data_IF_474585814138
#
_entry.id   IF_474585814138
#
_cell.length_a   1.000
_cell.length_b   1.000
_cell.length_c   1.000
_cell.angle_alpha   90.00
_cell.angle_beta   90.00
_cell.angle_gamma   90.00
#
_symmetry.space_group_name_H-M   'P 1'
#
loop_
_entity.id
_entity.type
_entity.pdbx_description
1 polymer ?
#
# COMPACT_ATOMS: atom_id res chain seq x y z
N UNK A 1 2.45 -29.28 -1.38
CA UNK A 1 3.75 -29.15 -2.12
C UNK A 1 3.98 -27.70 -1.17
N UNK A 2 5.26 -27.79 -0.80
CA UNK A 2 5.69 -26.50 0.18
C UNK A 2 6.04 -25.72 -0.75
N UNK A 3 5.79 -24.55 -0.69
CA UNK A 3 5.97 -23.49 -1.46
C UNK A 3 7.67 -22.95 -1.61
N UNK A 4 8.32 -23.10 -0.87
CA UNK A 4 9.43 -23.23 -1.31
C UNK A 4 10.16 -24.13 -0.38
N UNK A 5 11.90 -24.24 -0.98
CA UNK A 5 13.04 -25.22 -0.52
C UNK A 5 13.41 -25.21 0.84
N UNK A 6 13.94 -25.82 1.81
CA UNK A 6 14.50 -25.60 2.70
C UNK A 6 16.06 -26.17 2.86
N UNK A 7 16.44 -25.85 1.91
CA UNK A 7 17.66 -25.92 1.63
C UNK A 7 18.31 -24.88 2.18
N UNK A 8 19.82 -25.08 2.50
CA UNK A 8 20.47 -24.54 3.20
C UNK A 8 20.74 -23.15 2.55
N UNK A 9 21.33 -23.49 1.52
CA UNK A 9 21.63 -22.85 0.43
C UNK A 9 20.81 -21.65 -0.44
N UNK A 10 19.63 -22.18 -0.54
CA UNK A 10 18.18 -21.41 -0.65
C UNK A 10 17.65 -20.60 0.74
N UNK A 11 17.94 -20.98 1.51
CA UNK A 11 17.40 -19.73 2.85
C UNK A 11 18.24 -18.82 3.18
N UNK A 12 20.21 -19.49 2.78
CA UNK A 12 20.84 -18.05 2.78
C UNK A 12 20.70 -17.10 1.64
N UNK A 13 20.50 -17.87 0.75
CA UNK A 13 19.71 -16.86 -0.50
C UNK A 13 18.54 -15.84 0.15
N UNK A 14 17.89 -16.59 0.25
CA UNK A 14 16.42 -15.51 0.45
C UNK A 14 17.02 -14.82 1.77
N UNK A 15 17.86 -14.89 3.41
CA UNK A 15 18.11 -13.93 3.71
C UNK A 15 19.26 -13.20 3.55
N UNK A 16 19.91 -13.83 2.52
CA UNK A 16 20.85 -12.27 1.71
C UNK A 16 19.87 -11.38 0.76
N UNK A 17 18.82 -11.75 -0.06
CA UNK A 17 18.36 -10.93 -0.65
C UNK A 17 17.60 -9.50 0.51
N UNK A 18 17.80 -7.85 0.11
CA UNK A 18 17.40 -7.49 0.95
C UNK A 18 16.10 -7.48 1.27
N UNK A 19 15.32 -7.37 2.29
CA UNK A 19 14.06 -6.91 2.59
C UNK A 19 13.42 -5.67 1.89
N UNK A 20 12.96 -6.00 0.77
CA UNK A 20 12.43 -4.44 0.92
C UNK A 20 10.87 -4.23 0.99
N UNK A 21 10.29 -3.59 1.61
CA UNK A 21 9.02 -3.25 1.78
C UNK A 21 8.32 -3.35 0.25
N UNK A 22 7.31 -4.14 -0.05
CA UNK A 22 6.49 -4.24 -1.38
C UNK A 22 5.83 -3.23 -1.44
N UNK A 23 5.88 -2.77 -2.81
CA UNK A 23 5.08 -1.61 -2.90
C UNK A 23 3.62 -1.87 -3.61
N UNK A 24 3.03 -3.54 -3.96
CA UNK A 24 2.07 -3.59 -4.55
C UNK A 24 1.36 -3.02 -3.70
N UNK A 25 1.02 -2.67 -2.59
CA UNK A 25 -0.15 -2.01 -1.78
C UNK A 25 -0.08 -0.73 -2.14
N UNK A 26 0.83 0.04 -2.42
CA UNK A 26 0.75 1.22 -2.83
C UNK A 26 0.07 1.33 -4.24
N UNK A 27 0.29 0.13 -5.55
CA UNK A 27 0.15 0.06 -6.57
C UNK A 27 -1.78 -0.57 -6.37
N UNK A 28 -2.00 -1.43 -5.59
CA UNK A 28 -3.64 -1.48 -5.51
C UNK A 28 -4.34 -0.83 -4.65
N UNK A 29 -3.78 0.02 -3.93
CA UNK A 29 -4.63 1.70 -3.35
C UNK A 29 -4.68 2.54 -4.42
N UNK A 30 -3.50 2.84 -5.18
CA UNK A 30 -3.55 3.91 -6.46
C UNK A 30 -4.33 3.30 -7.35
N UNK A 31 -4.66 1.72 -8.28
CA UNK A 31 -5.30 1.30 -9.05
C UNK A 31 -6.88 1.50 -8.89
N UNK A 32 -6.93 1.25 -7.28
CA UNK A 32 -8.79 1.00 -7.25
C UNK A 32 -9.17 2.02 -7.02
N UNK A 33 -8.33 3.36 -6.45
CA UNK A 33 -8.90 4.50 -6.17
C UNK A 33 -8.70 5.04 -7.46
N UNK A 34 -8.23 5.32 -8.45
CA UNK A 34 -8.16 5.49 -9.67
C UNK A 34 -9.09 5.53 -10.69
N UNK A 35 -9.67 4.04 -10.50
CA UNK A 35 -10.58 3.68 -11.55
C UNK A 35 -11.71 4.01 -10.85
N UNK A 36 -11.99 3.82 -9.49
CA UNK A 36 -13.23 4.42 -8.95
C UNK A 36 -13.67 6.09 -8.98
N UNK A 37 -12.76 6.49 -8.86
CA UNK A 37 -13.09 8.01 -8.74
C UNK A 37 -13.12 8.66 -10.37
N UNK A 38 -12.10 8.19 -10.83
CA UNK A 38 -12.66 8.60 -12.62
C UNK A 38 -13.77 8.13 -13.08
N UNK A 39 -14.28 6.23 -12.75
CA UNK A 39 -15.46 6.19 -13.14
C UNK A 39 -16.68 6.90 -12.64
N UNK A 40 -16.47 7.56 -11.03
CA UNK A 40 -17.36 8.09 -10.81
C UNK A 40 -17.64 9.55 -11.48
N UNK A 41 -16.63 9.97 -11.76
CA UNK A 41 -16.93 11.12 -12.56
C UNK A 41 -17.74 10.89 -13.85
N UNK A 42 -17.43 9.77 -14.57
CA UNK A 42 -18.18 10.06 -15.77
C UNK A 42 -19.40 9.40 -15.81
N UNK A 43 -19.78 8.30 -14.72
CA UNK A 43 -20.66 7.98 -14.51
C UNK A 43 -22.33 9.52 -13.90
N UNK A 44 -21.57 10.42 -12.92
CA UNK A 44 -22.40 11.75 -12.70
C UNK A 44 -22.43 12.49 -14.08
N UNK A 45 -21.51 12.76 -14.63
CA UNK A 45 -21.88 13.57 -15.98
C UNK A 45 -22.31 13.32 -16.73
N UNK A 46 -22.48 11.73 -16.87
CA UNK A 46 -23.66 10.74 -17.80
C UNK A 46 -24.67 11.23 -17.03
N UNK A 47 -25.10 10.90 -16.02
CA UNK A 47 -26.28 11.42 -15.47
C UNK A 47 -27.01 12.32 -15.29
N UNK A 48 -25.87 13.53 -15.28
CA UNK A 48 -26.05 14.52 -15.34
C UNK A 48 -26.92 15.14 -16.98
N UNK A 49 -26.34 14.56 -17.83
CA UNK A 49 -26.69 14.74 -19.55
C UNK A 49 -25.86 15.37 -19.75
N UNK A 50 -24.54 15.80 -19.56
CA UNK A 50 -23.94 16.72 -19.83
C UNK A 50 -22.85 16.28 -21.39
N UNK A 51 -21.97 17.22 -21.86
CA UNK A 51 -21.22 16.53 -22.97
C UNK A 51 -20.38 15.58 -22.91
N UNK A 52 -19.86 14.60 -23.57
CA UNK A 52 -18.25 14.19 -23.96
C UNK A 52 -17.61 15.25 -23.76
N UNK A 53 -17.50 16.49 -24.09
CA UNK A 53 -15.96 17.25 -23.49
C UNK A 53 -15.65 17.40 -22.60
N UNK A 54 -17.30 17.44 -21.48
CA UNK A 54 -16.72 17.56 -20.20
C UNK A 54 -16.34 16.56 -19.23
N UNK A 55 -17.02 15.29 -19.52
CA UNK A 55 -16.48 13.74 -19.19
C UNK A 55 -15.12 13.99 -19.24
N UNK A 56 -14.39 14.33 -20.83
CA UNK A 56 -13.37 14.22 -21.02
C UNK A 56 -12.11 15.65 -20.09
N UNK A 57 -12.58 16.80 -19.94
CA UNK A 57 -12.11 17.40 -19.83
C UNK A 57 -11.86 16.96 -17.90
N UNK A 58 -13.02 16.98 -17.40
CA UNK A 58 -13.01 16.70 -15.80
C UNK A 58 -12.57 14.97 -15.13
N UNK A 59 -12.69 14.08 -16.39
CA UNK A 59 -11.98 13.00 -16.33
C UNK A 59 -10.20 12.61 -16.14
N UNK A 60 -9.94 13.95 -17.08
CA UNK A 60 -8.56 13.88 -17.14
C UNK A 60 -7.98 14.94 -16.11
N UNK A 61 -8.40 16.22 -16.08
CA UNK A 61 -8.30 16.83 -14.74
C UNK A 61 -8.11 16.43 -13.12
N UNK A 62 -9.28 15.20 -12.83
CA UNK A 62 -9.42 13.74 -11.87
C UNK A 62 -7.77 13.25 -12.32
N UNK A 63 -7.76 12.33 -13.15
CA UNK A 63 -6.61 11.45 -13.06
C UNK A 63 -5.52 12.53 -12.66
N UNK A 64 -4.93 13.41 -13.49
CA UNK A 64 -3.51 14.51 -13.10
C UNK A 64 -3.72 14.69 -11.46
N UNK A 65 -5.20 15.36 -11.27
CA UNK A 65 -4.96 15.97 -9.79
C UNK A 65 -4.72 15.27 -8.62
N UNK A 66 -5.94 14.39 -8.83
CA UNK A 66 -6.39 13.54 -7.74
C UNK A 66 -5.13 12.89 -7.61
N UNK A 67 -5.17 12.02 -8.57
CA UNK A 67 -3.84 11.08 -8.75
C UNK A 67 -2.66 11.67 -8.29
N UNK A 68 -1.92 12.91 -8.06
CA UNK A 68 -0.75 14.04 -7.71
C UNK A 68 -0.87 14.01 -6.18
N UNK A 69 -2.45 14.33 -5.71
CA UNK A 69 -2.79 14.79 -4.41
C UNK A 69 -2.64 13.40 -3.69
N UNK A 70 -3.25 12.22 -4.20
CA UNK A 70 -2.90 10.83 -3.70
C UNK A 70 -1.61 10.23 -3.39
N UNK A 71 -1.19 10.63 -4.21
CA UNK A 71 0.83 10.37 -4.19
C UNK A 71 1.56 11.41 -3.82
N UNK A 72 0.91 12.48 -3.18
CA UNK A 72 2.19 13.33 -2.33
C UNK A 72 1.36 12.88 -0.51
N UNK A 73 0.15 12.52 -0.44
CA UNK A 73 -0.67 11.65 0.44
C UNK A 73 0.23 10.31 0.77
N UNK A 74 0.19 9.98 0.16
CA UNK A 74 1.20 8.83 0.19
C UNK A 74 2.64 8.94 0.75
N UNK A 75 3.19 9.95 0.05
CA UNK A 75 4.45 10.11 0.07
C UNK A 75 4.43 10.77 1.63
N UNK A 76 4.00 11.93 2.10
CA UNK A 76 3.67 12.25 3.37
C UNK A 76 3.75 11.27 3.95
N UNK A 77 2.89 10.09 4.60
CA UNK A 77 2.58 9.50 5.21
C UNK A 77 3.27 8.51 5.32
N UNK A 78 3.96 7.85 4.05
CA UNK A 78 5.06 6.80 4.02
C UNK A 78 6.55 8.08 4.75
N UNK A 79 6.61 9.44 4.47
CA UNK A 79 7.94 9.93 5.39
C UNK A 79 7.66 10.21 7.00
N UNK A 80 6.38 10.91 7.00
CA UNK A 80 6.25 10.69 8.55
C UNK A 80 6.52 9.09 8.89
N UNK A 81 6.24 8.24 8.80
CA UNK A 81 6.42 6.88 9.39
C UNK A 81 8.57 6.55 9.47
N UNK A 82 8.71 7.17 8.35
CA UNK A 82 10.33 7.09 8.00
C UNK A 82 11.13 7.82 9.26
N UNK A 83 10.54 9.25 9.13
CA UNK A 83 11.08 10.60 9.87
C UNK A 83 11.16 10.12 11.43
N UNK A 84 9.88 9.12 12.21
CA UNK A 84 9.57 8.61 13.20
C UNK A 84 10.76 7.62 13.23
N UNK A 85 10.76 6.72 12.88
CA UNK A 85 11.77 5.86 12.74
C UNK A 85 13.11 6.21 13.52
N UNK A 86 13.29 6.88 12.31
CA UNK A 86 14.82 7.44 12.73
C UNK A 86 15.38 8.48 14.12
N UNK A 87 13.85 9.03 14.33
CA UNK A 87 13.92 9.48 15.63
C UNK A 87 14.27 8.77 16.30
N UNK A 88 13.07 7.60 16.84
CA UNK A 88 13.51 6.22 17.72
C UNK A 88 14.56 5.74 17.82
N UNK A 89 15.40 5.64 16.76
CA UNK A 89 16.28 5.45 16.32
C UNK A 89 17.57 6.01 17.26
N UNK A 90 17.46 7.33 16.99
CA UNK A 90 18.21 8.51 17.87
C UNK A 90 18.22 8.58 19.45
N UNK A 91 17.00 8.10 19.52
CA UNK A 91 16.48 8.23 20.79
C UNK A 91 16.94 6.88 21.90
N UNK A 92 17.13 5.95 21.20
CA UNK A 92 17.54 4.10 21.80
C UNK A 92 18.91 4.41 21.37
N UNK A 93 19.75 4.73 20.56
CA UNK A 93 21.02 5.13 20.35
C UNK A 93 21.47 5.86 21.33
N UNK A 94 20.75 7.12 22.09
CA UNK A 94 20.99 8.02 23.21
C UNK A 94 21.04 7.06 25.01
N UNK A 95 19.45 6.53 24.84
CA UNK A 95 19.48 5.65 26.01
C UNK A 95 20.58 4.99 26.40
N UNK A 96 21.16 3.61 24.92
CA UNK A 96 22.10 2.99 25.27
C UNK A 96 23.54 3.55 25.91
N UNK A 97 23.58 4.84 25.47
CA UNK A 97 25.04 5.58 25.93
C UNK A 97 24.54 5.93 27.34
N UNK A 98 23.68 6.47 27.68
CA UNK A 98 23.01 7.32 28.87
C UNK A 98 22.88 6.42 29.76
N UNK A 99 22.20 4.90 29.88
CA UNK A 99 21.15 3.94 30.75
C UNK A 99 21.89 2.76 30.15
N UNK A 100 23.12 2.03 29.90
CA UNK A 100 22.99 0.74 29.19
C UNK A 100 22.66 -0.56 29.84
N UNK A 101 22.98 -0.43 31.39
CA UNK A 101 22.45 -1.31 31.98
C UNK A 101 20.57 -1.49 32.16
N UNK A 102 20.26 -0.40 32.40
CA UNK A 102 18.74 -0.37 31.87
C UNK A 102 18.04 -0.70 31.04
N UNK A 103 18.65 -0.41 29.68
CA UNK A 103 18.66 -0.77 28.40
C UNK A 103 18.38 -2.62 27.91
N UNK A 104 19.72 -2.93 28.72
CA UNK A 104 20.16 -4.24 28.63
C UNK A 104 18.84 -4.89 29.43
N UNK A 105 18.33 -4.73 30.53
CA UNK A 105 17.29 -5.03 30.91
C UNK A 105 15.89 -5.13 30.24
N UNK A 106 15.83 -3.94 29.58
CA UNK A 106 14.74 -3.57 28.24
C UNK A 106 14.84 -5.22 27.34
N UNK A 107 15.76 -5.32 26.79
CA UNK A 107 16.08 -6.54 26.26
C UNK A 107 16.12 -7.90 26.41
N UNK A 108 16.64 -7.78 28.09
CA UNK A 108 16.13 -8.68 28.59
C UNK A 108 14.66 -9.52 28.82
N UNK A 109 13.68 -8.52 29.29
CA UNK A 109 12.73 -8.67 28.88
C UNK A 109 11.59 -9.17 27.77
N UNK A 110 12.40 -8.29 26.64
CA UNK A 110 12.15 -8.78 25.35
C UNK A 110 12.53 -9.85 24.97
N UNK A 111 13.75 -10.42 24.88
CA UNK A 111 13.89 -12.22 24.66
C UNK A 111 13.30 -13.27 25.51
N UNK A 112 12.78 -12.83 26.91
CA UNK A 112 12.69 -13.57 27.82
C UNK A 112 10.99 -13.68 27.62
N UNK A 113 10.16 -12.61 26.70
CA UNK A 113 8.77 -12.65 26.21
C UNK A 113 8.92 -13.77 25.19
N UNK A 114 10.21 -13.61 24.24
CA UNK A 114 10.38 -14.51 23.22
C UNK A 114 10.27 -16.05 23.41
N UNK A 115 10.65 -16.40 24.89
CA UNK A 115 10.92 -18.04 25.76
C UNK A 115 11.97 -18.41 25.99
N UNK A 116 13.21 -17.45 25.77
CA UNK A 116 14.21 -17.42 26.53
C UNK A 116 14.71 -17.56 28.29
N UNK A 117 15.48 -18.69 28.94
CA UNK A 117 15.52 -18.01 30.07
C UNK A 117 17.13 -18.50 30.50
N UNK A 118 17.24 -18.61 31.90
CA UNK A 118 18.39 -19.20 32.38
C UNK A 118 20.13 -18.39 31.35
N UNK A 119 20.65 -19.31 31.25
CA UNK A 119 22.24 -19.12 30.82
C UNK A 119 22.31 -18.60 29.11
N UNK A 120 21.09 -19.32 28.73
CA UNK A 120 20.53 -18.62 27.22
C UNK A 120 20.39 -17.31 27.11
N UNK A 121 19.46 -16.87 27.99
CA UNK A 121 18.55 -15.67 28.12
C UNK A 121 19.97 -15.13 28.08
N UNK A 122 20.91 -14.78 29.33
CA UNK A 122 21.96 -14.33 29.31
C UNK A 122 23.00 -14.18 28.38
N UNK A 123 23.18 -14.97 27.95
CA UNK A 123 24.38 -15.05 26.99
C UNK A 123 23.75 -14.10 25.22
N UNK A 124 22.28 -14.47 24.89
CA UNK A 124 21.46 -14.50 23.81
C UNK A 124 21.78 -12.01 24.25
N UNK A 125 21.31 -11.73 25.74
CA UNK A 125 21.49 -10.67 25.93
C UNK A 125 22.62 -10.11 25.16
N UNK A 126 23.76 -10.49 25.97
CA UNK A 126 25.27 -9.90 25.88
C UNK A 126 25.61 -10.12 24.30
N UNK A 127 25.51 -11.18 23.65
CA UNK A 127 25.43 -11.26 22.04
C UNK A 127 24.48 -10.25 21.35
N UNK A 128 23.56 -9.77 21.31
CA UNK A 128 22.86 -8.80 21.05
C UNK A 128 23.15 -7.40 21.19
N UNK A 129 23.87 -7.09 23.00
CA UNK A 129 24.21 -5.88 23.04
C UNK A 129 25.44 -5.40 22.48
N UNK A 130 26.25 -6.87 22.29
CA UNK A 130 27.61 -6.54 21.60
C UNK A 130 27.19 -5.70 20.30
N UNK A 131 26.27 -5.65 19.32
CA UNK A 131 26.22 -5.63 18.28
C UNK A 131 25.13 -4.23 18.43
N UNK A 132 25.59 -2.55 18.28
CA UNK A 132 24.92 -1.56 18.81
C UNK A 132 24.22 -1.75 17.83
N UNK A 133 24.31 -1.76 16.50
CA UNK A 133 22.80 -1.78 15.50
C UNK A 133 21.96 -2.91 15.71
N UNK A 134 22.62 -4.01 15.63
CA UNK A 134 21.45 -4.91 15.90
C UNK A 134 20.35 -5.12 17.84
N UNK A 135 21.08 -4.61 18.32
CA UNK A 135 20.58 -4.21 19.52
C UNK A 135 19.59 -3.04 19.42
N UNK A 136 19.65 -1.93 18.50
CA UNK A 136 18.67 -0.71 18.54
C UNK A 136 17.54 -1.74 16.77
N UNK A 137 18.27 -2.01 16.37
CA UNK A 137 16.67 -2.55 15.16
C UNK A 137 15.63 -3.78 15.99
N UNK A 138 16.58 -4.28 17.15
CA UNK A 138 15.41 -5.30 17.67
C UNK A 138 14.98 -4.13 18.86
N UNK A 139 15.16 -3.18 19.61
CA UNK A 139 14.40 -2.21 20.51
C UNK A 139 13.62 -1.78 19.36
N UNK A 140 13.52 -0.98 18.12
CA UNK A 140 12.61 -0.97 17.27
C UNK A 140 11.52 -1.62 17.02
N UNK A 141 12.08 -2.83 17.19
CA UNK A 141 10.83 -3.61 16.41
C UNK A 141 10.01 -4.49 17.38
N UNK A 142 10.45 -4.53 18.30
CA UNK A 142 10.10 -5.21 19.64
C UNK A 142 9.38 -4.37 20.94
N UNK A 143 10.27 -3.06 21.42
CA UNK A 143 9.29 -2.15 22.24
C UNK A 143 8.15 -1.52 21.30
N UNK A 144 8.56 -0.89 20.29
CA UNK A 144 8.14 0.65 19.27
C UNK A 144 7.15 0.05 18.21
N UNK A 145 7.31 -1.69 18.04
CA UNK A 145 6.06 -2.13 16.91
C UNK A 145 6.67 -2.00 15.43
N UNK A 146 7.77 -1.06 15.43
CA UNK A 146 7.70 -0.81 13.62
C UNK A 146 8.27 -1.98 12.60
N UNK A 147 8.37 -1.66 11.72
CA UNK A 147 8.87 -2.60 10.49
C UNK A 147 10.32 -2.94 10.79
N UNK A 148 10.60 -4.04 10.52
CA UNK A 148 12.37 -4.07 10.61
C UNK A 148 12.57 -3.61 9.14
N UNK A 149 11.72 -2.87 7.84
CA UNK A 149 12.00 -2.90 6.71
C UNK A 149 11.61 -1.28 6.84
N UNK A 150 12.80 -0.54 6.10
CA UNK A 150 12.19 1.09 6.72
C UNK A 150 11.38 1.87 5.30
N UNK A 151 10.41 2.53 5.73
CA UNK A 151 9.35 2.73 4.88
C UNK A 151 10.63 4.02 3.70
N UNK A 152 9.88 3.51 2.37
CA UNK A 152 10.68 4.46 0.63
C UNK A 152 9.59 5.26 0.26
N UNK A 153 9.41 6.33 0.97
CA UNK A 153 8.39 7.46 0.81
C UNK A 153 8.36 7.55 -1.11
N UNK A 154 9.03 8.01 -1.85
CA UNK A 154 9.73 8.15 -3.18
C UNK A 154 9.23 6.73 -4.27
N UNK A 155 9.46 5.72 -3.44
CA UNK A 155 8.59 4.61 -4.41
C UNK A 155 7.24 4.38 -3.86
N UNK A 156 6.77 4.90 -2.92
CA UNK A 156 5.67 4.58 -1.99
C UNK A 156 4.52 5.33 -3.39
N UNK A 157 5.10 6.70 -3.11
CA UNK A 157 4.23 8.04 -3.94
C UNK A 157 4.29 7.50 -5.46
N UNK A 158 5.56 6.99 -6.27
CA UNK A 158 5.31 7.38 -7.94
C UNK A 158 4.78 5.42 -7.71
N UNK A 159 4.21 4.77 -7.24
CA UNK A 159 3.83 3.51 -7.04
C UNK A 159 2.24 3.81 -7.35
N UNK A 160 1.57 4.49 -6.18
CA UNK A 160 0.63 5.04 -6.24
C UNK A 160 0.06 6.02 -7.62
N UNK A 161 1.12 7.09 -8.28
CA UNK A 161 0.92 7.75 -8.79
C UNK A 161 0.56 7.04 -10.27
N UNK A 162 1.67 6.24 -10.87
CA UNK A 162 1.39 5.72 -11.52
C UNK A 162 0.35 4.91 -11.69
N UNK A 163 0.36 3.79 -10.57
CA UNK A 163 -1.01 3.02 -10.17
C UNK A 163 -2.00 3.53 -10.73
N UNK A 164 -2.60 4.71 -10.08
CA UNK A 164 -3.86 5.64 -10.23
C UNK A 164 -3.90 5.94 -11.52
N UNK A 165 -2.92 6.97 -11.78
CA UNK A 165 -3.32 7.05 -13.96
C UNK A 165 -3.69 6.07 -14.76
N UNK A 166 -2.87 4.94 -14.45
CA UNK A 166 -3.11 3.55 -15.39
C UNK A 166 -4.84 3.01 -15.33
N UNK A 167 -4.58 3.03 -14.11
CA UNK A 167 -6.43 2.38 -13.65
C UNK A 167 -7.50 3.34 -14.21
N UNK A 168 -7.01 4.74 -13.59
CA UNK A 168 -7.99 5.97 -14.12
C UNK A 168 -8.65 6.47 -15.36
N UNK A 169 -6.99 6.00 -16.24
CA UNK A 169 -7.82 6.53 -17.37
C UNK A 169 -8.61 5.26 -18.44
N UNK A 170 -8.31 4.36 -17.79
CA UNK A 170 -9.31 2.83 -18.32
C UNK A 170 -11.00 3.50 -18.73
N UNK A 171 -11.47 4.00 -18.10
CA UNK A 171 -12.58 4.85 -18.15
C UNK A 171 -12.85 5.75 -19.23
N UNK A 172 -11.70 6.54 -19.03
CA UNK A 172 -12.11 7.62 -19.96
C UNK A 172 -11.79 7.51 -22.04
N UNK A 173 -11.08 6.34 -22.00
CA UNK A 173 -10.29 5.65 -23.23
C UNK A 173 -11.74 5.38 -24.48
N UNK A 174 -12.69 4.85 -23.72
CA UNK A 174 -13.83 4.73 -25.13
C UNK A 174 -14.52 6.22 -25.61
N UNK A 175 -14.32 7.46 -24.72
CA UNK A 175 -14.67 8.83 -25.29
C UNK A 175 -13.65 9.17 -25.86
N UNK A 176 -11.98 9.18 -25.36
CA UNK A 176 -11.12 9.96 -26.04
C UNK A 176 -10.80 9.37 -27.62
N UNK A 177 -11.29 8.07 -27.77
CA UNK A 177 -10.97 7.43 -29.07
C UNK A 177 -12.67 7.48 -30.08
N UNK A 178 -13.59 7.79 -29.57
CA UNK A 178 -14.89 8.47 -29.99
C UNK A 178 -15.77 7.28 -30.71
N UNK A 179 -15.77 5.96 -29.48
CA UNK A 179 -15.94 4.53 -29.63
C UNK A 179 -17.50 4.48 -29.70
N UNK A 180 -18.04 4.36 -30.43
CA UNK A 180 -19.38 3.84 -30.71
C UNK A 180 -20.15 3.12 -29.45
N UNK A 181 -20.98 3.68 -28.64
CA UNK A 181 -21.33 3.15 -27.06
C UNK A 181 -20.29 3.55 -26.44
N UNK A 182 -19.21 4.42 -26.47
CA UNK A 182 -18.62 4.78 -25.56
C UNK A 182 -19.17 4.63 -24.04
N UNK A 183 -19.97 4.82 -23.99
CA UNK A 183 -20.16 4.11 -22.49
C UNK A 183 -20.71 3.45 -21.89
N UNK A 184 -21.09 2.37 -22.38
CA UNK A 184 -21.08 0.78 -22.83
C UNK A 184 -19.90 0.26 -22.52
N UNK A 185 -18.93 0.56 -23.24
CA UNK A 185 -17.14 0.22 -23.27
C UNK A 185 -16.55 0.99 -22.12
N UNK A 186 -17.30 2.09 -21.55
CA UNK A 186 -16.38 2.16 -20.15
C UNK A 186 -16.99 1.39 -18.75
N UNK A 187 -17.72 1.67 -18.81
CA UNK A 187 -18.61 0.36 -17.75
C UNK A 187 -17.97 -0.58 -17.96
N UNK A 188 -18.05 -1.75 -19.08
CA UNK A 188 -17.32 -2.77 -19.44
C UNK A 188 -15.48 -3.06 -19.18
N UNK A 189 -15.02 -2.02 -19.57
CA UNK A 189 -13.56 -2.05 -19.13
C UNK A 189 -13.25 -1.60 -17.77
N UNK A 190 -14.14 -0.72 -17.08
CA UNK A 190 -14.09 0.02 -15.73
C UNK A 190 -14.19 -1.28 -14.86
N UNK A 191 -15.14 -1.88 -15.14
CA UNK A 191 -15.76 -2.89 -14.65
C UNK A 191 -14.78 -4.46 -14.70
N UNK A 192 -14.03 -4.71 -15.68
CA UNK A 192 -13.14 -5.51 -15.99
C UNK A 192 -11.69 -5.22 -14.95
N UNK A 193 -11.16 -3.89 -15.20
CA UNK A 193 -10.44 -3.29 -14.33
C UNK A 193 -10.36 -3.44 -12.73
N UNK A 194 -12.07 -3.06 -12.26
CA UNK A 194 -12.17 -3.40 -10.87
C UNK A 194 -12.15 -4.64 -10.05
N UNK A 195 -12.47 -5.57 -10.67
CA UNK A 195 -12.40 -7.29 -10.44
C UNK A 195 -11.13 -7.53 -10.79
N UNK A 196 -10.09 -7.37 -11.83
CA UNK A 196 -8.61 -7.77 -11.95
C UNK A 196 -7.72 -6.92 -11.04
N UNK A 197 -8.18 -5.48 -10.68
CA UNK A 197 -7.60 -5.08 -9.26
C UNK A 197 -7.82 -6.01 -8.24
N UNK A 198 -8.96 -5.93 -7.78
CA UNK A 198 -9.82 -7.05 -6.65
C UNK A 198 -8.86 -8.31 -6.64
N UNK A 199 -9.36 -8.50 -7.97
CA UNK A 199 -8.74 -9.86 -8.13
C UNK A 199 -6.41 -10.18 -7.53
N UNK A 200 -6.42 -9.02 -8.00
CA UNK A 200 -4.86 -8.92 -7.64
C UNK A 200 -4.58 -8.56 -6.23
N UNK A 201 -5.22 -8.15 -5.20
CA UNK A 201 -5.21 -8.03 -4.08
C UNK A 201 -5.49 -9.65 -3.00
N UNK A 202 -6.00 -10.47 -3.80
CA UNK A 202 -6.09 -11.79 -3.31
C UNK A 202 -4.79 -12.50 -3.37
N UNK A 203 -3.53 -12.07 -3.85
CA UNK A 203 -2.16 -12.75 -3.51
C UNK A 203 -2.10 -12.17 -2.41
N UNK A 204 -2.47 -11.33 -1.53
CA UNK A 204 -2.17 -11.52 -0.04
C UNK A 204 -3.12 -12.14 0.94
N UNK A 205 -4.13 -12.49 0.54
CA UNK A 205 -4.91 -13.04 1.31
C UNK A 205 -5.33 -14.56 0.90
N UNK A 206 -5.79 -15.54 2.07
CA UNK A 206 -6.73 -16.66 1.65
C UNK A 206 -7.73 -16.64 0.98
N UNK A 207 -8.44 -15.45 0.50
CA UNK A 207 -9.45 -15.10 0.10
C UNK A 207 -9.22 -15.71 -1.46
N UNK A 208 -10.07 -16.08 -1.94
CA UNK A 208 -10.22 -16.91 -3.50
C UNK A 208 -10.13 -15.63 -4.27
N UNK A 209 -9.58 -15.25 -5.56
CA UNK A 209 -9.55 -14.55 -6.33
C UNK A 209 -10.41 -13.62 -6.64
N UNK A 210 -11.64 -14.45 -7.42
CA UNK A 210 -13.24 -14.23 -7.64
C UNK A 210 -13.78 -13.58 -6.61
N UNK A 211 -13.64 -13.80 -5.30
CA UNK A 211 -14.53 -13.54 -4.26
C UNK A 211 -13.59 -12.07 -4.38
N UNK A 212 -12.33 -11.94 -3.72
CA UNK A 212 -11.52 -10.32 -4.05
C UNK A 212 -12.03 -9.66 -4.65
N UNK A 213 -11.98 -10.04 -6.57
CA UNK A 213 -12.39 -9.01 -7.54
C UNK A 213 -14.10 -8.76 -7.57
N UNK A 214 -14.94 -9.68 -7.14
CA UNK A 214 -16.29 -9.24 -7.52
C UNK A 214 -16.24 -7.87 -6.15
N UNK A 215 -16.05 -8.33 -4.49
CA UNK A 215 -15.55 -7.19 -3.92
C UNK A 215 -15.59 -5.89 -4.16
N UNK A 216 -14.26 -5.69 -4.90
CA UNK A 216 -13.61 -3.99 -5.83
C UNK A 216 -15.23 -4.24 -6.98
N UNK A 217 -15.42 -5.14 -7.46
CA UNK A 217 -16.50 -4.72 -8.56
C UNK A 217 -17.53 -3.87 -7.91
N UNK A 218 -18.31 -4.90 -6.99
CA UNK A 218 -19.22 -3.89 -6.30
C UNK A 218 -19.52 -3.22 -5.51
N UNK A 219 -18.00 -2.91 -4.93
CA UNK A 219 -17.48 -1.60 -3.92
C UNK A 219 -17.38 -0.12 -5.12
N UNK A 220 -16.72 -0.27 -6.13
CA UNK A 220 -16.38 0.49 -7.04
C UNK A 220 -18.31 0.54 -8.25
N UNK A 221 -18.40 -0.12 -8.21
CA UNK A 221 -20.41 0.18 -8.88
C UNK A 221 -21.25 0.67 -8.09
N UNK A 222 -20.94 -0.06 -6.60
CA UNK A 222 -21.99 0.90 -5.72
C UNK A 222 -21.19 2.86 -5.99
N UNK A 223 -20.45 3.31 -5.87
CA UNK A 223 -20.03 4.49 -5.62
C UNK A 223 -20.13 5.06 -7.04
N UNK A 224 -20.01 4.26 -8.26
CA UNK A 224 -20.22 4.80 -9.19
C UNK A 224 -22.14 5.14 -9.35
N UNK A 225 -22.91 4.24 -8.82
CA UNK A 225 -24.36 4.53 -9.21
C UNK A 225 -24.59 5.62 -8.02
N UNK A 226 -23.98 5.81 -6.72
CA UNK A 226 -23.98 7.13 -6.53
C UNK A 226 -24.00 8.26 -7.36
N UNK A 227 -22.18 8.42 -7.50
CA UNK A 227 -22.64 9.66 -8.75
C UNK A 227 -23.00 9.83 -9.56
N UNK A 228 -23.57 8.38 -10.24
CA UNK A 228 -24.46 8.94 -10.99
C UNK A 228 -26.15 8.98 -11.04
N UNK A 229 -26.45 8.78 -9.87
CA UNK A 229 -28.09 9.24 -9.13
C UNK A 229 -27.63 10.54 -8.42
N UNK A 230 -26.52 11.29 -8.18
CA UNK A 230 -26.49 12.58 -7.57
C UNK A 230 -26.54 13.14 -8.96
N UNK A 231 -25.94 12.93 -10.37
CA UNK A 231 -26.21 13.75 -11.45
C UNK A 231 -27.20 13.81 -11.75
N UNK A 232 -28.40 13.32 -11.84
CA UNK A 232 -29.43 12.85 -12.20
C UNK A 232 -30.48 14.03 -11.44
N UNK A 233 -30.02 14.03 -10.20
CA UNK A 233 -30.53 15.45 -9.53
C UNK A 233 -30.18 16.95 -10.48
N UNK A 234 -29.61 17.21 -10.97
CA UNK A 234 -28.85 18.20 -12.29
C UNK A 234 -28.86 18.32 -13.59
N UNK A 235 -29.52 16.97 -14.09
CA UNK A 235 -30.07 16.57 -15.71
C UNK A 235 -31.34 17.35 -15.54
#
# INVERSE_FOLDING_TARGET
>A
MLEHSHNPDEIAARFAKSRERSNLRDVIYGAIDGAVTTFAIVAGVIGAELSVKVIIALGIANVLADGFSMAAGNYSGTKAELDDARRLREIEDRHIRLAPDGERAELREILSQKGLEGDVLQAAVEAIAADRKNWIDMMLVDEYGLSPVDPHPMRAARATFFAFLVAGLIPLLPFVFAIDRAFEWSIAATGLTFFAVGAMKSVWSLASWWRSGAETLLIGGFAAAIAYFVGTLFA
#
